data_IF_591446115971
#
_entry.id   IF_591446115971
#
_cell.length_a   1.000
_cell.length_b   1.000
_cell.length_c   1.000
_cell.angle_alpha   90.00
_cell.angle_beta   90.00
_cell.angle_gamma   90.00
#
_symmetry.space_group_name_H-M   'P 1'
#
loop_
_entity.id
_entity.type
_entity.pdbx_description
1 polymer ?
#
# COMPACT_ATOMS: atom_id res chain seq x y z
N UNK A 1 6.46 -5.83 26.47
CA UNK A 1 5.97 -4.38 27.04
C UNK A 1 5.32 -3.38 26.26
N UNK A 2 5.94 -3.34 25.20
CA UNK A 2 5.79 -2.91 23.33
C UNK A 2 4.15 -3.24 23.07
N UNK A 3 4.23 -4.53 23.11
CA UNK A 3 3.07 -5.11 22.06
C UNK A 3 1.97 -5.41 23.26
N UNK A 4 2.10 -5.41 24.42
CA UNK A 4 0.51 -5.28 25.02
C UNK A 4 0.53 -4.25 25.54
N UNK A 5 1.64 -3.07 25.58
CA UNK A 5 0.81 -1.76 25.25
C UNK A 5 0.29 -1.56 24.52
N UNK A 6 0.51 -1.55 23.09
CA UNK A 6 -0.10 -1.59 22.01
C UNK A 6 -1.35 -1.62 21.82
N UNK A 7 -1.13 -3.28 21.60
CA UNK A 7 -2.90 -3.82 21.75
C UNK A 7 -3.42 -3.57 22.79
N UNK A 8 -3.29 -3.64 24.08
CA UNK A 8 -4.47 -3.15 25.10
C UNK A 8 -4.65 -1.77 24.97
N UNK A 9 -3.66 -0.50 24.53
CA UNK A 9 -4.67 0.57 24.26
C UNK A 9 -4.91 0.78 22.53
N UNK A 10 -4.95 -0.16 21.95
CA UNK A 10 -5.57 0.14 20.92
C UNK A 10 -7.27 -1.09 21.02
N UNK A 11 -7.33 -2.24 21.64
CA UNK A 11 -8.77 -2.85 22.54
C UNK A 11 -9.65 -2.15 23.15
N UNK A 12 -8.42 -1.25 24.14
CA UNK A 12 -9.57 -0.61 25.13
C UNK A 12 -10.08 0.78 24.28
N UNK A 13 -9.73 1.25 23.62
CA UNK A 13 -9.97 2.60 22.73
C UNK A 13 -11.36 2.01 21.61
N UNK A 14 -10.80 0.88 20.94
CA UNK A 14 -12.17 0.35 20.51
C UNK A 14 -13.35 0.05 21.24
N UNK A 15 -13.05 -0.39 22.25
CA UNK A 15 -14.01 -1.09 23.18
C UNK A 15 -14.73 0.58 23.84
N UNK A 16 -14.05 1.39 23.75
CA UNK A 16 -14.90 2.85 24.45
C UNK A 16 -15.73 3.30 22.78
N UNK A 17 -14.99 3.46 22.27
CA UNK A 17 -15.52 3.71 20.71
C UNK A 17 -17.35 2.63 20.61
N UNK A 18 -17.10 1.41 20.83
CA UNK A 18 -18.03 0.91 20.76
C UNK A 18 -19.21 1.10 22.05
N UNK A 19 -18.48 1.55 22.95
CA UNK A 19 -19.81 1.96 24.20
C UNK A 19 -20.58 3.48 23.93
N UNK A 20 -19.72 4.22 23.13
CA UNK A 20 -20.24 5.31 22.94
C UNK A 20 -20.77 5.32 21.52
N UNK A 21 -20.71 4.72 20.57
CA UNK A 21 -21.22 5.05 19.25
C UNK A 21 -22.16 3.21 18.74
N UNK A 22 -22.41 2.44 19.84
CA UNK A 22 -22.70 1.31 19.49
C UNK A 22 -21.67 0.30 18.39
N UNK A 23 -22.58 -0.68 17.59
CA UNK A 23 -21.81 -1.99 17.13
C UNK A 23 -20.84 -1.02 15.77
N UNK A 24 -21.56 -0.28 15.19
CA UNK A 24 -21.81 0.63 14.29
C UNK A 24 -19.91 0.91 14.14
N UNK A 25 -18.91 1.33 15.27
CA UNK A 25 -17.58 1.76 15.78
C UNK A 25 -17.03 1.07 15.01
N UNK A 26 -17.19 -0.34 15.41
CA UNK A 26 -16.38 -1.33 15.30
C UNK A 26 -16.58 -1.99 13.67
N UNK A 27 -17.67 -1.88 13.49
CA UNK A 27 -17.83 -2.60 12.09
C UNK A 27 -16.94 -1.81 10.75
N UNK A 28 -17.47 -0.23 11.18
CA UNK A 28 -17.28 0.90 9.58
C UNK A 28 -15.49 1.10 10.57
N UNK A 29 -15.58 1.32 11.74
CA UNK A 29 -14.26 1.98 12.19
C UNK A 29 -12.98 0.49 12.13
N UNK A 30 -13.51 -0.78 12.29
CA UNK A 30 -12.18 -1.55 12.20
C UNK A 30 -12.47 -2.60 10.95
N UNK A 31 -13.67 -3.01 10.94
CA UNK A 31 -13.65 -4.17 10.20
C UNK A 31 -13.99 -4.16 8.87
N UNK A 32 -14.63 -2.66 8.70
CA UNK A 32 -14.83 -2.59 7.11
C UNK A 32 -13.31 -2.36 6.22
N UNK A 33 -12.49 -1.89 6.91
CA UNK A 33 -10.95 -2.40 6.47
C UNK A 33 -10.21 -3.43 5.81
N UNK A 34 -10.99 -4.61 6.62
CA UNK A 34 -10.57 -5.96 6.52
C UNK A 34 -11.47 -6.54 4.85
N UNK A 35 -12.70 -6.25 5.00
CA UNK A 35 -13.62 -6.45 3.77
C UNK A 35 -13.64 -5.25 2.63
N UNK A 36 -12.84 -4.52 2.75
CA UNK A 36 -12.67 -3.37 2.10
C UNK A 36 -12.38 -3.75 0.62
N UNK A 37 -13.52 -3.07 -0.48
CA UNK A 37 -12.82 -3.67 -1.78
C UNK A 37 -13.48 -2.87 -2.70
N UNK A 38 -12.90 -2.09 -3.05
CA UNK A 38 -12.52 -0.35 -4.01
C UNK A 38 -12.17 -1.35 -5.37
N UNK A 39 -13.08 -0.81 -6.66
CA UNK A 39 -12.82 -0.82 -7.58
C UNK A 39 -12.59 0.68 -8.61
N UNK A 40 -13.10 0.97 -8.14
CA UNK A 40 -12.85 2.84 -8.75
C UNK A 40 -11.75 3.78 -7.74
N UNK A 41 -10.99 4.68 -8.96
CA UNK A 41 -9.95 5.08 -8.15
C UNK A 41 -9.01 4.42 -7.03
N UNK A 42 -8.71 3.29 -7.70
CA UNK A 42 -7.91 2.67 -6.86
C UNK A 42 -6.74 2.33 -7.99
N UNK A 43 -5.48 2.65 -7.50
CA UNK A 43 -3.88 2.68 -8.15
C UNK A 43 -3.68 1.43 -7.98
N UNK A 44 -3.92 0.14 -7.49
CA UNK A 44 -3.55 -0.97 -7.23
C UNK A 44 -4.17 -2.26 -8.22
N UNK A 45 -2.98 -2.76 -8.75
CA UNK A 45 -3.45 -3.53 -10.26
C UNK A 45 -4.75 -4.37 -9.90
N UNK A 46 -4.17 -4.98 -8.93
CA UNK A 46 -5.88 -5.70 -7.67
C UNK A 46 -7.32 -5.30 -8.39
N UNK A 47 -7.34 -4.15 -8.90
CA UNK A 47 -8.78 -3.43 -9.08
C UNK A 47 -9.90 -3.77 -9.80
N UNK A 48 -8.77 -4.36 -10.83
CA UNK A 48 -9.47 -5.04 -12.06
C UNK A 48 -9.98 -6.50 -12.06
N UNK A 49 -9.75 -7.04 -11.51
CA UNK A 49 -10.01 -8.40 -11.16
C UNK A 49 -10.96 -8.46 -9.90
N UNK A 50 -11.12 -7.35 -9.21
CA UNK A 50 -12.30 -7.24 -8.18
C UNK A 50 -13.36 -6.65 -9.07
N UNK A 51 -13.15 -5.95 -10.05
CA UNK A 51 -14.62 -5.22 -10.97
C UNK A 51 -14.57 -6.69 -11.09
N UNK A 52 -14.41 -7.42 -11.80
CA UNK A 52 -14.95 -8.48 -12.76
C UNK A 52 -15.49 -9.52 -11.70
N UNK A 53 -14.81 -9.86 -10.37
CA UNK A 53 -15.53 -10.43 -9.85
C UNK A 53 -16.76 -9.75 -9.25
N UNK A 54 -16.98 -8.64 -8.99
CA UNK A 54 -18.32 -8.33 -8.41
C UNK A 54 -19.27 -8.74 -9.71
N UNK A 55 -18.73 -8.02 -11.13
CA UNK A 55 -19.66 -8.27 -12.43
C UNK A 55 -19.91 -9.66 -12.07
N UNK A 56 -19.57 -10.29 -12.05
CA UNK A 56 -19.74 -11.58 -11.93
C UNK A 56 -20.97 -12.52 -11.12
N UNK A 57 -20.42 -11.76 -9.91
CA UNK A 57 -21.56 -11.91 -8.44
C UNK A 57 -23.04 -11.48 -8.52
N UNK A 58 -22.92 -9.89 -9.45
CA UNK A 58 -24.26 -9.85 -10.00
C UNK A 58 -25.08 -10.19 -11.25
N UNK A 59 -24.38 -11.03 -11.91
CA UNK A 59 -24.75 -12.01 -12.80
C UNK A 59 -24.96 -13.35 -12.53
N UNK A 60 -24.57 -14.19 -11.66
CA UNK A 60 -25.01 -15.58 -11.18
C UNK A 60 -25.26 -15.05 -9.68
N UNK A 61 -26.82 -16.31 -9.91
CA UNK A 61 -27.40 -16.49 -8.28
C UNK A 61 -26.53 -17.60 -8.19
N UNK A 62 -25.52 -17.15 -6.59
CA UNK A 62 -25.18 -17.69 -6.23
C UNK A 62 -25.16 -19.16 -6.40
N UNK A 63 -23.75 -19.69 -7.28
CA UNK A 63 -23.35 -20.88 -6.76
C UNK A 63 -21.91 -21.47 -6.84
N UNK A 64 -20.76 -20.46 -6.85
CA UNK A 64 -19.44 -20.14 -6.70
C UNK A 64 -18.77 -19.29 -5.94
N UNK A 65 -19.71 -18.50 -4.95
CA UNK A 65 -19.29 -17.70 -4.17
C UNK A 65 -18.46 -18.08 -3.26
N UNK A 66 -18.03 -19.72 -2.79
CA UNK A 66 -16.84 -19.55 -1.83
C UNK A 66 -15.37 -19.20 -2.66
N UNK A 67 -15.46 -20.12 -4.00
CA UNK A 67 -13.66 -20.03 -4.65
C UNK A 67 -13.96 -18.58 -4.97
N UNK A 68 -14.76 -17.48 -5.08
CA UNK A 68 -14.07 -16.00 -4.98
C UNK A 68 -13.50 -15.41 -4.02
N UNK A 69 -13.54 -16.13 -2.58
CA UNK A 69 -13.19 -15.12 -1.35
C UNK A 69 -11.90 -15.85 -0.78
N UNK A 70 -11.37 -16.52 -1.57
CA UNK A 70 -10.16 -17.21 -1.18
C UNK A 70 -8.90 -16.23 -2.42
N UNK A 71 -9.32 -15.45 -3.60
CA UNK A 71 -8.64 -14.92 -4.11
C UNK A 71 -8.83 -13.46 -3.83
N UNK A 72 -9.37 -13.12 -3.12
CA UNK A 72 -9.07 -11.75 -2.25
C UNK A 72 -8.05 -11.47 -0.86
N UNK A 73 -7.80 -12.86 -0.40
CA UNK A 73 -6.59 -13.07 0.20
C UNK A 73 -5.25 -13.14 -0.29
N UNK A 74 -5.11 -13.54 -1.78
CA UNK A 74 -4.06 -13.67 -2.45
C UNK A 74 -3.21 -12.36 -2.63
N UNK A 75 -3.20 -11.32 -2.85
CA UNK A 75 -2.55 -9.87 -2.19
C UNK A 75 -1.64 -10.19 -1.20
N UNK A 76 -2.45 -10.77 -0.31
CA UNK A 76 -1.73 -10.17 1.55
C UNK A 76 -0.52 -11.42 1.52
N UNK A 77 -0.48 -12.20 0.72
CA UNK A 77 0.96 -13.24 0.57
C UNK A 77 2.09 -12.25 0.22
N UNK A 78 2.49 -11.95 -0.79
CA UNK A 78 3.34 -10.87 -1.13
C UNK A 78 3.29 -9.90 -0.28
N UNK A 79 2.53 -9.24 0.22
CA UNK A 79 2.47 -8.20 0.88
C UNK A 79 3.19 -8.47 2.51
N UNK A 80 2.94 -9.76 3.33
CA UNK A 80 3.08 -9.86 4.15
C UNK A 80 4.47 -10.49 4.19
N UNK A 81 5.17 -11.12 3.34
CA UNK A 81 6.34 -11.53 3.35
C UNK A 81 7.31 -10.69 3.12
N UNK A 82 7.17 -9.48 2.21
CA UNK A 82 7.52 -8.16 1.96
C UNK A 82 7.83 -7.41 3.05
N UNK A 83 7.02 -7.65 3.93
CA UNK A 83 6.79 -6.57 5.16
C UNK A 83 7.49 -7.71 6.59
N UNK A 84 7.62 -8.81 6.52
CA UNK A 84 8.63 -9.72 7.21
C UNK A 84 9.94 -9.82 6.84
N UNK A 85 10.21 -9.67 5.64
CA UNK A 85 11.63 -9.11 5.17
C UNK A 85 12.14 -7.93 5.75
N UNK A 86 11.38 -6.70 5.56
CA UNK A 86 11.47 -5.52 5.85
C UNK A 86 11.94 -5.34 7.38
N UNK A 87 10.98 -6.01 8.26
CA UNK A 87 11.04 -6.36 9.68
C UNK A 87 11.88 -7.11 10.38
N UNK A 88 12.55 -7.95 9.62
CA UNK A 88 13.77 -8.56 10.54
C UNK A 88 14.88 -7.95 9.76
N UNK A 89 14.62 -7.68 8.62
CA UNK A 89 15.83 -7.41 7.59
C UNK A 89 16.38 -6.23 7.74
N UNK A 90 15.73 -5.29 8.65
CA UNK A 90 15.81 -3.67 8.15
C UNK A 90 15.71 -2.91 9.75
N UNK A 91 14.98 -3.00 10.20
CA UNK A 91 14.53 -2.59 11.63
C UNK A 91 15.62 -3.00 12.70
N UNK A 92 16.16 -3.86 12.91
CA UNK A 92 17.30 -3.93 14.00
C UNK A 92 18.62 -3.15 14.03
N UNK A 93 18.58 -2.55 12.54
CA UNK A 93 19.81 -1.32 12.27
C UNK A 93 19.05 -0.22 12.45
N UNK A 94 17.85 0.17 11.60
CA UNK A 94 17.22 0.99 11.36
C UNK A 94 15.76 1.58 11.36
N UNK A 95 15.35 1.60 12.90
CA UNK A 95 13.77 1.68 12.92
C UNK A 95 13.11 2.80 11.99
N UNK A 96 13.83 4.06 12.44
CA UNK A 96 13.35 5.21 10.99
C UNK A 96 12.92 4.65 9.54
N UNK A 97 14.11 4.19 9.20
CA UNK A 97 14.30 3.63 7.62
C UNK A 97 13.25 2.63 8.06
N UNK A 98 13.43 1.87 8.48
CA UNK A 98 12.29 0.74 8.09
C UNK A 98 10.96 1.00 8.19
N UNK A 99 10.69 1.68 9.60
CA UNK A 99 8.90 2.23 9.06
C UNK A 99 8.31 2.85 7.67
N UNK A 100 9.59 3.42 7.50
CA UNK A 100 9.27 4.20 6.10
C UNK A 100 9.20 3.52 4.48
N UNK A 101 9.85 2.44 4.60
CA UNK A 101 10.23 1.49 3.93
C UNK A 101 9.21 0.45 3.96
N UNK A 102 8.73 0.03 5.63
CA UNK A 102 6.98 -1.03 5.40
C UNK A 102 6.26 -0.33 5.01
N UNK A 103 5.85 0.97 5.67
CA UNK A 103 4.49 1.74 5.09
C UNK A 103 4.65 1.80 3.64
N UNK A 104 5.89 2.15 2.91
CA UNK A 104 6.20 2.75 1.69
C UNK A 104 5.27 0.91 0.82
N UNK A 105 6.16 0.03 0.95
CA UNK A 105 5.71 -1.48 1.01
C UNK A 105 4.20 -2.01 1.11
N UNK A 106 3.75 -1.78 2.23
CA UNK A 106 2.49 -2.00 2.54
C UNK A 106 1.68 -1.44 1.71
N UNK A 107 2.06 -0.11 1.19
CA UNK A 107 1.13 0.65 0.54
C UNK A 107 1.16 0.37 -1.11
N UNK A 108 2.14 0.08 -1.42
CA UNK A 108 3.00 -0.58 -2.88
C UNK A 108 2.01 -2.02 -3.26
N UNK A 109 2.00 -3.06 -1.87
CA UNK A 109 0.94 -4.23 -2.82
C UNK A 109 0.24 -4.20 -1.90
N UNK A 110 -0.67 -2.89 -1.41
CA UNK A 110 -1.85 -3.36 -0.88
C UNK A 110 -3.13 -3.42 -2.14
N UNK A 111 -4.46 -4.10 -1.59
CA UNK A 111 -5.28 -4.38 -2.63
C UNK A 111 -5.85 -3.15 -2.88
N UNK A 112 -6.25 -2.17 -1.70
CA UNK A 112 -7.03 -0.88 -2.25
C UNK A 112 -6.00 0.17 -1.91
N UNK A 113 -5.55 1.16 -3.13
CA UNK A 113 -4.06 2.10 -2.87
C UNK A 113 -5.25 3.31 -3.54
N UNK A 114 -5.43 4.36 -2.47
CA UNK A 114 -6.18 5.98 -2.93
C UNK A 114 -5.05 7.02 -2.91
N UNK A 115 -4.98 7.64 -3.23
CA UNK A 115 -4.44 8.83 -3.39
C UNK A 115 -3.55 9.40 -1.40
N UNK A 116 -4.55 8.86 -0.74
CA UNK A 116 -4.07 9.88 0.45
C UNK A 116 -3.12 8.94 0.90
N UNK A 117 -3.10 7.44 0.43
CA UNK A 117 -2.27 6.72 1.10
C UNK A 117 -0.86 7.04 1.02
N UNK A 118 -0.39 8.02 0.07
CA UNK A 118 0.65 8.34 -0.26
C UNK A 118 1.37 9.38 1.00
N UNK A 119 0.66 10.18 1.25
CA UNK A 119 0.58 10.31 3.13
C UNK A 119 1.49 9.87 3.89
N UNK A 120 0.99 8.75 4.00
CA UNK A 120 1.68 7.35 5.17
C UNK A 120 3.13 7.20 5.24
N UNK A 121 3.56 7.30 4.06
CA UNK A 121 5.03 7.16 4.00
C UNK A 121 6.17 8.44 3.88
N UNK A 122 5.03 9.15 3.08
CA UNK A 122 5.71 10.88 2.56
C UNK A 122 5.95 11.66 3.80
N UNK A 123 5.19 11.07 5.03
CA UNK A 123 5.34 11.97 6.92
C UNK A 123 6.76 11.16 7.06
N UNK A 124 7.00 9.98 7.21
CA UNK A 124 8.19 9.25 7.63
C UNK A 124 9.39 9.47 6.50
N UNK A 125 9.39 10.03 5.92
CA UNK A 125 10.27 10.45 4.53
C UNK A 125 11.84 10.97 5.25
N UNK A 126 11.04 12.46 6.09
CA UNK A 126 11.85 12.89 6.12
C UNK A 126 12.98 12.46 7.51
N UNK A 127 12.76 11.18 8.27
CA UNK A 127 13.25 10.70 9.59
C UNK A 127 14.58 9.98 9.07
N UNK A 128 14.67 9.87 7.59
CA UNK A 128 14.79 8.69 6.82
C UNK A 128 16.05 9.57 5.56
N UNK A 129 15.27 10.16 5.07
CA UNK A 129 16.13 11.37 3.78
C UNK A 129 17.19 10.99 3.72
N UNK A 130 18.24 11.52 4.87
CA UNK A 130 19.51 12.13 4.95
C UNK A 130 20.81 10.57 4.66
N UNK A 131 20.04 9.41 4.76
CA UNK A 131 20.84 8.06 4.57
C UNK A 131 20.61 7.62 3.29
N UNK A 132 19.58 8.25 2.41
CA UNK A 132 19.30 7.60 0.66
C UNK A 132 20.31 8.72 -0.48
N UNK A 133 20.64 7.52 -0.77
CA UNK A 133 21.28 8.64 -1.86
C UNK A 133 20.66 9.18 -3.01
N UNK A 134 20.01 10.52 -3.20
CA UNK A 134 18.85 10.89 -3.62
C UNK A 134 19.55 10.91 -5.36
N UNK A 135 20.82 11.91 -5.53
CA UNK A 135 21.25 11.59 -6.69
C UNK A 135 22.20 10.82 -7.55
N UNK A 136 21.50 9.53 -7.51
CA UNK A 136 21.91 8.53 -8.55
C UNK A 136 21.19 8.20 -9.55
N UNK A 137 22.00 8.30 -10.31
CA UNK A 137 20.93 7.90 -11.95
C UNK A 137 19.97 6.94 -11.43
N UNK A 138 19.96 5.63 -10.71
CA UNK A 138 19.43 4.59 -10.57
C UNK A 138 17.53 5.36 -9.75
N UNK A 139 18.03 6.23 -8.86
CA UNK A 139 17.01 7.00 -8.19
C UNK A 139 16.61 7.81 -8.93
N UNK A 140 17.01 8.64 -10.25
CA UNK A 140 16.24 9.66 -10.76
C UNK A 140 15.47 9.00 -11.78
N UNK A 141 16.00 8.00 -12.56
CA UNK A 141 15.34 7.08 -13.04
C UNK A 141 14.02 6.57 -12.45
N UNK A 142 14.46 5.88 -11.38
CA UNK A 142 12.93 5.44 -10.65
C UNK A 142 12.00 6.16 -10.23
N UNK A 143 12.51 7.66 -9.84
CA UNK A 143 11.29 8.96 -9.60
C UNK A 143 10.76 9.35 -11.13
N UNK A 144 11.39 8.98 -11.48
CA UNK A 144 10.82 9.57 -13.33
C UNK A 144 9.79 8.36 -14.03
N UNK A 145 10.38 7.25 -13.61
CA UNK A 145 9.16 5.75 -13.83
C UNK A 145 8.44 6.13 -13.55
N UNK A 146 8.25 6.59 -11.66
CA UNK A 146 7.27 6.78 -11.04
C UNK A 146 6.10 7.94 -11.66
N UNK A 147 6.58 8.95 -11.67
CA UNK A 147 6.09 9.96 -12.34
C UNK A 147 5.40 10.29 -13.68
N UNK A 148 6.10 9.35 -14.50
CA UNK A 148 5.00 8.99 -15.37
C UNK A 148 3.99 7.98 -15.20
N UNK A 149 4.41 7.17 -14.49
CA UNK A 149 3.44 5.99 -13.96
C UNK A 149 1.75 6.51 -13.46
N UNK A 150 1.84 7.23 -12.82
CA UNK A 150 0.84 8.22 -12.27
C UNK A 150 0.28 9.15 -13.28
N UNK A 151 1.26 9.66 -13.94
CA UNK A 151 0.23 10.56 -14.86
C UNK A 151 -0.10 9.79 -15.84
N UNK A 152 -0.07 8.71 -16.38
CA UNK A 152 -0.32 8.07 -17.38
C UNK A 152 -1.56 7.17 -16.51
N UNK A 153 -1.40 7.23 -15.65
CA UNK A 153 -3.08 6.49 -14.65
C UNK A 153 -3.49 7.44 -14.51
N UNK A 154 -3.65 8.87 -14.42
CA UNK A 154 -4.19 9.76 -13.70
C UNK A 154 -5.24 10.16 -15.37
N UNK A 155 -3.98 10.28 -16.42
CA UNK A 155 -4.99 10.23 -17.81
C UNK A 155 -5.86 9.20 -18.16
N UNK A 156 -6.15 7.72 -17.82
CA UNK A 156 -6.30 6.84 -18.25
C UNK A 156 -7.46 6.54 -17.42
N UNK A 157 -7.32 6.75 -15.63
CA UNK A 157 -8.49 6.89 -15.25
C UNK A 157 -9.35 7.62 -15.47
N UNK A 158 -9.34 9.39 -15.72
CA UNK A 158 -9.98 10.30 -16.44
C UNK A 158 -10.63 9.83 -17.38
N UNK A 159 -10.62 9.10 -18.38
CA UNK A 159 -10.96 8.92 -19.76
C UNK A 159 -12.39 7.89 -19.12
N UNK A 160 -11.95 6.82 -18.19
CA UNK A 160 -12.80 5.84 -17.90
C UNK A 160 -13.92 6.56 -16.82
N UNK A 161 -13.57 7.21 -16.16
CA UNK A 161 -14.45 7.52 -14.68
C UNK A 161 -15.00 8.98 -14.93
N UNK A 162 -14.65 10.37 -15.73
CA UNK A 162 -15.33 11.07 -16.09
C UNK A 162 -15.82 11.53 -17.31
N UNK A 163 -15.00 10.78 -18.77
CA UNK A 163 -15.75 10.41 -19.88
C UNK A 163 -17.05 9.61 -19.81
N UNK A 164 -16.56 8.57 -19.13
CA UNK A 164 -17.82 7.23 -19.34
C UNK A 164 -16.95 6.55 -20.58
N UNK A 165 -15.50 6.39 -20.82
CA UNK A 165 -14.79 5.43 -21.68
C UNK A 165 -14.82 3.91 -21.18
N UNK A 166 -15.01 3.14 -22.16
CA UNK A 166 -14.57 1.43 -21.91
C UNK A 166 -13.13 0.83 -22.03
N UNK A 167 -12.69 2.07 -21.00
CA UNK A 167 -10.90 2.27 -21.42
C UNK A 167 -10.26 0.88 -19.58
N UNK A 168 -11.03 0.39 -19.44
CA UNK A 168 -10.92 -0.43 -18.03
C UNK A 168 -9.55 -1.52 -18.02
N UNK A 169 -9.11 -2.03 -19.55
CA UNK A 169 -8.03 -2.26 -19.54
C UNK A 169 -6.94 -1.92 -19.37
N UNK A 170 -7.16 -0.86 -20.21
CA UNK A 170 -5.86 0.90 -19.80
C UNK A 170 -5.79 1.30 -19.00
N UNK A 171 -6.52 1.22 -18.02
CA UNK A 171 -6.56 1.93 -16.60
C UNK A 171 -5.74 0.63 -15.89
N UNK A 172 -5.77 -0.57 -16.07
CA UNK A 172 -5.13 -1.83 -15.57
C UNK A 172 -3.71 -2.22 -15.68
N UNK A 173 -3.62 -1.69 -17.24
CA UNK A 173 -2.14 -1.52 -17.50
C UNK A 173 -1.54 -0.44 -17.15
N UNK A 174 -2.18 0.31 -16.87
CA UNK A 174 -1.61 1.78 -15.88
C UNK A 174 -1.40 1.02 -14.81
N UNK A 175 -1.99 0.65 -13.90
CA UNK A 175 -2.03 0.33 -12.81
C UNK A 175 -0.77 -0.61 -12.73
N UNK A 176 -0.62 -1.73 -13.49
CA UNK A 176 0.78 -2.68 -13.10
C UNK A 176 1.73 -1.39 -13.42
N UNK A 177 1.64 -0.80 -14.54
CA UNK A 177 3.21 -0.12 -14.83
C UNK A 177 3.22 0.93 -13.36
N UNK A 178 2.20 1.58 -12.64
CA UNK A 178 2.15 2.07 -11.16
C UNK A 178 2.74 1.22 -10.26
N UNK A 179 2.67 0.04 -9.94
CA UNK A 179 2.79 -0.93 -9.53
C UNK A 179 4.69 -1.60 -9.27
N UNK A 180 4.77 -1.95 -10.89
CA UNK A 180 6.78 -2.01 -11.00
C UNK A 180 7.31 -0.29 -10.84
N UNK A 181 6.56 0.59 -11.32
CA UNK A 181 7.28 1.74 -10.49
C UNK A 181 7.71 2.01 -9.13
N UNK A 182 6.64 1.85 -8.34
CA UNK A 182 6.68 1.52 -7.06
C UNK A 182 7.66 0.50 -6.46
N UNK A 183 7.86 -0.49 -6.47
CA UNK A 183 8.58 -1.37 -6.38
C UNK A 183 10.10 -1.02 -7.45
N UNK A 184 10.35 -1.07 -8.47
CA UNK A 184 11.65 -0.29 -8.44
C UNK A 184 12.30 1.27 -8.03
N UNK A 185 11.75 2.06 -7.45
CA UNK A 185 11.65 2.59 -6.68
C UNK A 185 11.92 2.11 -4.98
N UNK A 186 11.00 1.54 -4.42
CA UNK A 186 11.37 0.90 -3.14
C UNK A 186 12.95 0.08 -3.49
N UNK A 187 13.54 -0.35 -4.08
CA UNK A 187 14.34 -1.33 -4.58
C UNK A 187 15.60 -0.34 -4.99
N UNK A 188 15.60 0.99 -5.63
CA UNK A 188 16.20 2.05 -5.46
C UNK A 188 16.70 2.67 -4.64
N UNK A 189 15.63 2.74 -3.35
CA UNK A 189 15.76 3.17 -1.98
C UNK A 189 16.89 2.73 -1.46
N UNK A 190 16.29 0.94 -1.05
CA UNK A 190 17.40 0.21 -0.62
C UNK A 190 18.81 -0.20 -1.05
N UNK A 191 18.90 0.04 -2.26
CA UNK A 191 20.39 0.02 -2.75
C UNK A 191 20.84 1.72 -2.31
N UNK A 192 20.26 2.46 -2.77
CA UNK A 192 20.57 3.67 -1.90
C UNK A 192 21.14 3.96 -0.45
N UNK A 193 20.73 3.41 0.40
CA UNK A 193 20.68 3.16 1.81
C UNK A 193 22.12 3.31 2.12
N UNK A 194 22.80 4.01 2.96
CA UNK A 194 24.01 4.07 3.13
C UNK A 194 23.89 4.25 4.80
N UNK A 195 24.58 2.87 5.29
CA UNK A 195 24.41 2.13 6.14
C UNK A 195 25.41 2.85 7.10
N UNK A 196 26.98 3.30 6.68
CA UNK A 196 27.97 3.48 6.99
C UNK A 196 27.81 5.45 7.84
N UNK A 197 26.81 6.11 7.29
CA UNK A 197 26.12 7.36 8.01
C UNK A 197 25.69 7.08 9.44
N UNK A 198 24.73 6.10 9.55
CA UNK A 198 23.69 5.77 10.77
C UNK A 198 24.87 5.30 12.28
N UNK A 199 25.74 5.10 11.64
CA UNK A 199 26.80 4.43 13.24
C UNK A 199 27.71 5.92 13.24
N UNK A 200 27.96 6.82 12.08
CA UNK A 200 28.69 7.87 12.80
C UNK A 200 27.57 8.50 13.97
N UNK A 201 26.39 8.42 13.61
CA UNK A 201 25.96 9.28 14.50
C UNK A 201 25.64 8.71 15.59
N UNK A 202 25.66 7.66 15.68
CA UNK A 202 25.23 6.92 17.54
C UNK A 202 26.34 7.15 17.97
N UNK A 203 28.06 7.33 17.51
CA UNK A 203 29.43 7.78 18.27
C UNK A 203 30.01 8.87 18.47
N UNK A 204 29.26 9.99 17.89
CA UNK A 204 29.23 11.57 18.30
C UNK A 204 27.95 11.67 19.01
#
# INVERSE_FOLDING_TARGET
MFLVSSFGTTALLTYLAVLIHGETAFLEGLLYHFRRVDHRHNYSMYWYWIYLARGRAESALASTAATSRLWGFLPVFPQALILGFLSLGVAPYDLNFALFCQTFAFVAFNKVITAQYFTWYLCLLPLCSDRVRWKSKQMLCALGTLGLAIVTWLLSAFTLEMLGWRTHRQVWLASLLFFCANVFLLNSILKGYNRRKQMKDKQG
#
